data_IF_746331028163
#
_entry.id   IF_746331028163
#
_cell.length_a   1.000
_cell.length_b   1.000
_cell.length_c   1.000
_cell.angle_alpha   90.00
_cell.angle_beta   90.00
_cell.angle_gamma   90.00
#
_symmetry.space_group_name_H-M   'P 1'
#
loop_
_entity.id
_entity.type
_entity.pdbx_description
1 polymer ?
#
# COMPACT_ATOMS: atom_id res chain seq x y z
N UNK A 1 20.32 8.65 -8.47
CA UNK A 1 20.49 9.12 -7.23
C UNK A 1 19.73 8.60 -5.88
N UNK A 2 18.16 8.26 -6.53
CA UNK A 2 17.52 7.78 -5.69
C UNK A 2 17.66 6.18 -5.17
N UNK A 3 17.96 5.58 -5.63
CA UNK A 3 18.91 4.02 -5.16
C UNK A 3 19.63 4.58 -5.16
N UNK A 4 20.78 5.15 -5.42
CA UNK A 4 21.91 5.80 -4.60
C UNK A 4 21.88 6.28 -3.55
N UNK A 5 21.41 7.15 -2.70
CA UNK A 5 21.18 7.00 -1.33
C UNK A 5 20.11 5.80 -0.48
N UNK A 6 19.71 5.34 -0.92
CA UNK A 6 18.92 3.90 -0.63
C UNK A 6 20.10 3.25 -0.51
N UNK A 7 21.21 2.62 -1.14
CA UNK A 7 22.38 2.00 -0.74
C UNK A 7 23.68 2.59 0.02
N UNK A 8 23.35 3.88 -0.20
CA UNK A 8 24.07 4.72 1.36
C UNK A 8 23.63 4.35 2.45
N UNK A 9 22.09 4.15 2.22
CA UNK A 9 21.68 3.60 3.75
C UNK A 9 22.03 2.53 4.26
N UNK A 10 22.12 1.57 3.28
CA UNK A 10 21.81 0.17 3.30
C UNK A 10 23.22 -0.27 3.93
N UNK A 11 24.34 0.37 2.94
CA UNK A 11 25.94 0.62 3.51
C UNK A 11 26.18 1.12 4.75
N UNK A 12 25.71 2.16 5.04
CA UNK A 12 25.38 2.56 6.44
C UNK A 12 25.01 1.73 7.48
N UNK A 13 24.15 1.02 7.36
CA UNK A 13 23.46 0.05 8.06
C UNK A 13 24.37 -1.74 8.22
N UNK A 14 25.08 -1.57 7.28
CA UNK A 14 25.77 -2.99 7.18
C UNK A 14 25.23 -3.87 6.51
N UNK A 15 24.29 -3.39 5.61
CA UNK A 15 23.56 -4.78 5.37
C UNK A 15 24.29 -4.57 3.69
N UNK A 16 24.75 -6.42 3.53
CA UNK A 16 25.36 -6.78 1.89
C UNK A 16 23.85 -6.47 0.86
N UNK A 17 24.36 -5.86 -0.49
CA UNK A 17 23.59 -5.33 -1.19
C UNK A 17 24.45 -5.31 -2.45
N UNK A 18 23.58 -5.55 -3.54
CA UNK A 18 24.25 -5.61 -4.90
C UNK A 18 23.11 -4.33 -5.76
N UNK A 19 23.67 -3.37 -6.17
CA UNK A 19 23.39 -2.26 -6.90
C UNK A 19 23.59 -3.04 -8.53
N UNK A 20 22.11 -3.64 -9.11
CA UNK A 20 22.03 -3.81 -10.40
C UNK A 20 21.20 -2.31 -11.63
N UNK A 21 22.47 -1.31 -11.67
CA UNK A 21 22.27 -0.44 -12.73
C UNK A 21 22.10 -1.18 -13.87
N UNK A 22 20.33 -0.67 -14.64
CA UNK A 22 20.70 -1.02 -16.27
C UNK A 22 21.33 -0.27 -16.69
N UNK A 23 21.70 -1.55 -18.01
CA UNK A 23 22.88 -1.00 -18.51
C UNK A 23 22.47 0.48 -19.88
N UNK A 24 20.98 0.70 -19.82
CA UNK A 24 20.78 1.80 -20.93
C UNK A 24 21.43 3.22 -20.24
N UNK A 25 21.83 4.22 -20.97
CA UNK A 25 21.70 5.55 -20.68
C UNK A 25 20.78 5.92 -20.01
N UNK A 26 20.44 6.02 -18.83
CA UNK A 26 19.77 7.16 -18.57
C UNK A 26 20.46 8.70 -18.50
N UNK A 27 19.51 9.52 -19.04
CA UNK A 27 20.16 10.85 -19.76
C UNK A 27 19.38 11.52 -18.35
N UNK A 28 20.13 11.83 -17.34
CA UNK A 28 20.06 12.09 -16.06
C UNK A 28 20.33 13.42 -16.61
N UNK A 29 20.47 14.35 -16.91
CA UNK A 29 20.17 15.97 -17.92
C UNK A 29 18.43 15.77 -18.41
N UNK A 30 17.75 14.60 -18.88
CA UNK A 30 16.76 14.78 -19.00
C UNK A 30 15.34 14.71 -18.28
N UNK A 31 15.78 14.44 -16.75
CA UNK A 31 14.78 13.80 -15.88
C UNK A 31 14.95 14.81 -14.61
N UNK A 32 13.57 15.59 -14.35
CA UNK A 32 13.59 16.09 -13.55
C UNK A 32 13.97 15.49 -12.04
N UNK A 33 15.20 15.72 -11.18
CA UNK A 33 15.33 15.09 -10.07
C UNK A 33 14.81 16.05 -8.57
N UNK A 34 14.33 16.98 -8.73
CA UNK A 34 13.54 17.66 -7.62
C UNK A 34 11.81 16.54 -8.36
N UNK A 35 11.04 16.71 -9.11
CA UNK A 35 10.41 15.80 -9.41
C UNK A 35 10.26 14.10 -9.16
N UNK A 36 11.38 13.99 -9.23
CA UNK A 36 11.45 12.33 -8.74
C UNK A 36 11.80 12.28 -7.34
N UNK A 37 12.60 12.86 -6.55
CA UNK A 37 12.27 13.21 -4.90
C UNK A 37 11.36 13.57 -4.28
N UNK A 38 9.99 14.26 -5.10
CA UNK A 38 8.80 14.39 -4.53
C UNK A 38 7.81 13.26 -4.11
N UNK A 39 7.85 12.27 -5.16
CA UNK A 39 7.46 10.93 -5.40
C UNK A 39 7.73 10.29 -3.99
N UNK A 40 9.02 10.25 -3.38
CA UNK A 40 9.25 9.66 -3.00
C UNK A 40 8.91 10.20 -1.64
N UNK A 41 9.19 11.58 -0.81
CA UNK A 41 8.69 11.98 0.09
C UNK A 41 7.15 12.23 0.35
N UNK A 42 6.36 12.12 -1.01
CA UNK A 42 4.92 12.64 -1.04
C UNK A 42 4.28 11.05 -0.46
N UNK A 43 4.92 10.03 -0.45
CA UNK A 43 4.50 8.26 0.18
C UNK A 43 4.87 8.61 1.45
N UNK A 44 5.96 8.78 1.91
CA UNK A 44 6.73 8.85 3.37
C UNK A 44 5.19 10.05 4.22
N UNK A 45 5.10 11.08 3.26
CA UNK A 45 4.35 12.48 4.21
C UNK A 45 3.24 11.39 4.42
N UNK A 46 2.30 10.80 3.37
CA UNK A 46 0.74 10.46 3.42
C UNK A 46 1.28 9.65 4.77
N UNK A 47 2.40 8.58 4.22
CA UNK A 47 2.24 7.76 5.57
C UNK A 47 2.14 8.05 7.03
N UNK A 48 2.91 9.49 7.03
CA UNK A 48 3.19 9.94 8.31
C UNK A 48 1.77 10.37 8.90
N UNK A 49 1.32 11.38 7.84
CA UNK A 49 0.47 12.22 8.10
C UNK A 49 -0.73 11.40 8.48
N UNK A 50 -1.62 10.24 7.74
CA UNK A 50 -2.78 9.79 8.06
C UNK A 50 -2.28 8.46 8.83
N UNK A 51 -1.13 9.01 9.48
CA UNK A 51 -0.84 8.10 11.13
C UNK A 51 -0.89 6.45 10.24
N UNK A 52 -0.32 5.72 9.81
CA UNK A 52 -0.54 4.94 8.64
C UNK A 52 0.83 3.41 8.81
N UNK A 53 0.66 2.66 9.38
CA UNK A 53 1.88 1.88 9.24
C UNK A 53 2.09 1.13 8.23
N UNK A 54 1.78 1.47 6.61
CA UNK A 54 2.17 1.25 5.45
C UNK A 54 1.29 2.21 4.43
N UNK A 55 2.04 2.46 3.45
CA UNK A 55 1.85 3.17 2.68
C UNK A 55 2.29 3.10 1.08
N UNK A 56 1.76 1.90 0.27
CA UNK A 56 2.13 1.59 -1.04
C UNK A 56 1.91 2.95 -2.65
N UNK A 57 2.54 3.12 -3.13
CA UNK A 57 2.59 3.38 -4.43
C UNK A 57 1.63 2.91 -5.58
N UNK A 58 1.54 3.18 -6.46
CA UNK A 58 0.27 2.74 -7.63
C UNK A 58 1.23 2.18 -8.63
N UNK A 59 1.38 0.64 -9.02
CA UNK A 59 2.14 0.22 -9.69
C UNK A 59 1.07 0.26 -11.25
N UNK A 60 2.02 0.51 -11.94
CA UNK A 60 0.69 0.86 -13.27
C UNK A 60 1.59 0.29 -14.74
N UNK A 61 1.43 -0.33 -15.34
CA UNK A 61 1.54 -1.23 -16.51
C UNK A 61 0.63 -0.58 -18.00
N UNK A 62 1.39 -0.55 -18.77
CA UNK A 62 0.70 -0.51 -20.32
C UNK A 62 -0.54 -1.45 -20.36
N UNK A 63 -1.83 -1.15 -20.88
CA UNK A 63 -2.63 -1.87 -21.54
C UNK A 63 -1.84 -2.91 -22.13
N UNK A 64 -2.73 -4.51 -22.50
CA UNK A 64 -2.30 -5.55 -23.10
C UNK A 64 -3.04 -5.84 -24.17
N UNK A 65 -2.81 -6.73 -24.82
CA UNK A 65 -3.09 -6.88 -26.46
C UNK A 65 -3.76 -6.58 -27.26
N UNK A 66 -4.85 -6.84 -28.04
CA UNK A 66 -5.49 -5.69 -28.66
C UNK A 66 -5.99 -4.43 -28.42
N UNK A 67 -6.67 -4.38 -27.63
CA UNK A 67 -6.91 -3.13 -26.42
C UNK A 67 -5.94 -2.10 -26.62
N UNK A 68 -4.42 -2.33 -25.99
CA UNK A 68 -3.86 -1.27 -26.38
C UNK A 68 -3.56 -0.62 -27.83
N UNK A 69 -4.02 -1.36 -28.68
CA UNK A 69 -4.15 -0.53 -30.22
C UNK A 69 -5.28 0.47 -30.12
N UNK A 70 -6.73 0.12 -29.08
CA UNK A 70 -7.88 0.66 -29.48
C UNK A 70 -8.03 1.75 -28.58
N UNK A 71 -7.63 1.95 -27.08
CA UNK A 71 -7.63 2.79 -26.39
C UNK A 71 -6.26 3.38 -25.24
N UNK A 72 -5.09 2.68 -25.53
CA UNK A 72 -4.14 2.66 -25.24
C UNK A 72 -4.06 3.44 -23.86
N UNK A 73 -4.79 2.46 -22.90
CA UNK A 73 -5.52 3.07 -21.05
C UNK A 73 -3.84 2.42 -20.37
N UNK A 74 -3.66 2.33 -19.34
CA UNK A 74 -2.98 2.02 -18.24
C UNK A 74 -3.81 0.77 -16.90
N UNK A 75 -3.28 -0.21 -16.69
CA UNK A 75 -3.45 -0.93 -15.50
C UNK A 75 -3.04 -1.31 -14.38
N UNK A 76 -3.50 -1.34 -13.48
CA UNK A 76 -2.94 -1.10 -12.39
C UNK A 76 -2.42 -2.99 -11.93
N UNK A 77 -1.23 -2.88 -12.17
CA UNK A 77 -0.02 -4.27 -11.99
C UNK A 77 -0.12 -5.23 -11.19
N UNK A 78 0.03 -6.31 -10.75
CA UNK A 78 -0.24 -7.25 -9.63
C UNK A 78 -1.62 -7.46 -8.66
N UNK A 79 -2.62 -7.19 -9.75
CA UNK A 79 -4.32 -6.70 -8.72
C UNK A 79 -4.16 -8.31 -7.63
N UNK A 80 -3.67 -9.43 -8.32
CA UNK A 80 -3.78 -10.42 -6.93
C UNK A 80 -2.88 -10.47 -6.07
N UNK A 81 -2.23 -9.24 -5.43
CA UNK A 81 -1.36 -9.44 -4.15
C UNK A 81 -2.65 -8.28 -3.43
N UNK A 82 -3.25 -7.23 -4.34
CA UNK A 82 -3.89 -6.56 -3.55
C UNK A 82 -5.23 -6.64 -2.68
N UNK A 83 -5.65 -5.85 -2.15
CA UNK A 83 -6.94 -5.89 -1.23
C UNK A 83 -7.68 -4.67 -0.47
N UNK A 84 -8.76 -4.49 -1.07
CA UNK A 84 -9.10 -3.17 -0.58
C UNK A 84 -9.55 -3.66 1.32
N UNK A 85 -9.82 -2.88 1.66
CA UNK A 85 -10.42 -2.91 3.20
C UNK A 85 -11.67 -3.43 3.54
N UNK A 86 -12.44 -3.96 2.21
CA UNK A 86 -13.36 -4.86 2.16
C UNK A 86 -13.40 -6.99 2.13
N UNK A 87 -11.84 -6.30 1.63
CA UNK A 87 -10.63 -7.74 1.57
C UNK A 87 -10.86 -8.15 0.19
N UNK A 88 -11.57 -7.70 -0.79
CA UNK A 88 -11.71 -7.65 -2.47
C UNK A 88 -10.43 -7.15 -2.86
N UNK A 89 -10.15 -7.71 -4.85
CA UNK A 89 -9.07 -6.82 -5.04
C UNK A 89 -9.50 -6.00 -5.50
N UNK A 90 -8.88 -4.70 -5.95
CA UNK A 90 -8.86 -3.51 -6.35
C UNK A 90 -9.55 -3.58 -7.66
N UNK A 91 -9.60 -4.22 -8.57
CA UNK A 91 -10.08 -4.50 -9.47
C UNK A 91 -10.85 -5.98 -9.78
N UNK A 92 -11.73 -6.19 -9.99
CA UNK A 92 -13.12 -7.05 -10.51
C UNK A 92 -12.09 -8.04 -11.06
N UNK A 93 -12.27 -9.53 -10.37
CA UNK A 93 -11.66 -10.38 -11.61
C UNK A 93 -11.99 -10.71 -12.82
N UNK A 94 -13.57 -11.14 -12.11
CA UNK A 94 -14.76 -11.50 -13.40
C UNK A 94 -14.89 -10.86 -14.60
N UNK A 95 -14.38 -9.30 -14.84
CA UNK A 95 -14.59 -8.19 -15.10
C UNK A 95 -13.57 -9.09 -16.77
N UNK A 96 -14.27 -9.49 -18.02
CA UNK A 96 -13.67 -10.62 -18.90
C UNK A 96 -13.31 -9.55 -20.26
N UNK A 97 -14.61 -7.70 -19.97
CA UNK A 97 -14.38 -6.57 -20.51
C UNK A 97 -13.29 -5.89 -20.24
N UNK A 98 -12.80 -5.58 -18.57
CA UNK A 98 -11.94 -5.09 -18.00
C UNK A 98 -10.68 -4.41 -19.02
N UNK A 99 -9.89 -5.22 -19.40
CA UNK A 99 -9.15 -4.69 -20.78
C UNK A 99 -9.34 -3.79 -21.37
N UNK A 100 -10.83 -3.74 -21.56
CA UNK A 100 -11.10 -2.51 -22.74
C UNK A 100 -11.79 -1.47 -21.82
N UNK A 101 -11.81 -1.52 -20.73
CA UNK A 101 -12.08 -0.02 -20.16
C UNK A 101 -11.14 0.58 -19.50
N UNK A 102 -11.05 2.12 -19.07
CA UNK A 102 -10.59 3.20 -18.11
C UNK A 102 -9.67 2.32 -17.19
N UNK A 103 -8.44 1.96 -16.66
CA UNK A 103 -8.46 1.43 -15.94
C UNK A 103 -7.85 2.11 -14.25
N UNK A 104 -7.69 3.39 -14.83
CA UNK A 104 -7.83 4.32 -13.63
C UNK A 104 -9.44 4.47 -12.87
N UNK A 105 -10.30 3.95 -13.73
CA UNK A 105 -12.07 3.90 -13.15
C UNK A 105 -12.51 2.58 -12.99
N UNK A 106 -11.49 1.73 -13.27
CA UNK A 106 -11.39 0.08 -13.01
C UNK A 106 -11.29 0.04 -11.15
N UNK A 107 -10.65 1.02 -10.48
CA UNK A 107 -10.18 0.83 -9.09
C UNK A 107 -11.01 1.01 -8.30
N UNK A 108 -11.16 -0.09 -7.43
CA UNK A 108 -12.71 0.33 -6.44
C UNK A 108 -14.12 -0.15 -7.26
N UNK A 109 -13.94 -0.28 -8.26
CA UNK A 109 -15.34 0.00 -8.98
C UNK A 109 -16.74 -1.14 -8.70
N UNK A 110 -16.18 -2.11 -8.12
CA UNK A 110 -17.33 -3.67 -7.54
C UNK A 110 -18.12 -2.88 -6.14
N UNK A 111 -19.03 -3.62 -6.40
CA UNK A 111 -20.59 -3.58 -5.39
C UNK A 111 -19.71 -3.39 -4.30
N UNK A 112 -20.00 -2.65 -3.22
CA UNK A 112 -19.39 -2.12 -1.95
C UNK A 112 -18.58 -1.70 -1.28
N UNK A 113 -17.98 -1.40 -2.77
CA UNK A 113 -16.44 -0.09 -2.95
C UNK A 113 -16.72 1.02 -2.76
N UNK A 114 -17.94 1.77 -3.06
CA UNK A 114 -18.40 2.85 -3.32
C UNK A 114 -17.64 3.95 -2.55
N UNK A 115 -17.76 3.37 -1.25
CA UNK A 115 -16.88 4.70 -0.01
C UNK A 115 -15.05 4.76 -0.36
N UNK A 116 -14.41 3.89 -1.14
CA UNK A 116 -13.29 3.87 -1.66
C UNK A 116 -13.11 4.37 -3.01
N UNK A 117 -14.15 3.91 -3.99
CA UNK A 117 -14.62 4.62 -5.14
C UNK A 117 -14.76 6.17 -5.55
N UNK A 118 -15.39 6.70 -4.05
CA UNK A 118 -15.82 7.82 -4.04
C UNK A 118 -14.26 9.02 -3.95
N UNK A 119 -13.53 8.21 -2.35
CA UNK A 119 -11.94 8.73 -2.01
C UNK A 119 -11.14 8.92 -3.05
N UNK A 120 -10.69 7.62 -4.01
CA UNK A 120 -10.34 7.57 -4.91
C UNK A 120 -10.31 8.51 -5.88
N UNK A 121 -11.71 8.52 -6.65
CA UNK A 121 -12.19 9.14 -7.61
C UNK A 121 -11.51 11.07 -6.95
N UNK A 122 -11.39 11.16 -6.08
CA UNK A 122 -10.72 12.73 -5.37
C UNK A 122 -9.11 12.80 -5.37
N UNK A 123 -8.79 11.66 -5.52
CA UNK A 123 -7.40 11.39 -5.57
C UNK A 123 -6.38 11.37 -4.23
N UNK A 124 -7.27 11.00 -3.02
CA UNK A 124 -6.95 10.90 -1.96
C UNK A 124 -6.29 9.46 -0.99
N UNK A 125 -5.64 9.38 -0.09
CA UNK A 125 -5.00 7.84 0.19
C UNK A 125 -6.54 7.18 0.54
N UNK A 126 -6.16 5.82 -0.26
CA UNK A 126 -6.99 4.92 0.39
C UNK A 126 -6.60 4.10 1.44
N UNK A 127 -7.89 3.58 2.67
CA UNK A 127 -7.29 2.68 3.15
C UNK A 127 -7.61 1.33 2.54
N UNK A 128 -6.86 0.28 2.92
CA UNK A 128 -6.18 -1.30 1.81
C UNK A 128 -6.06 -2.09 2.82
N UNK A 129 -6.31 -3.77 2.72
CA UNK A 129 -5.47 -4.86 3.28
C UNK A 129 -4.14 -4.38 3.12
N UNK A 130 -3.80 -4.84 1.45
CA UNK A 130 -2.61 -5.61 0.78
C UNK A 130 -2.46 -4.47 -0.41
N UNK A 131 -1.43 -3.81 -0.49
CA UNK A 131 -1.48 -3.20 -2.01
C UNK A 131 0.25 -2.58 -2.40
N UNK A 132 0.80 -3.98 -1.69
CA UNK A 132 2.72 -3.89 -2.05
C UNK A 132 2.77 -4.33 -3.71
N UNK A 133 3.26 -3.46 -4.60
CA UNK A 133 3.79 -4.18 -5.89
C UNK A 133 5.21 -3.01 -6.19
N UNK A 134 5.00 -1.81 -6.63
CA UNK A 134 5.83 -1.31 -6.64
C UNK A 134 6.93 -0.85 -5.68
N UNK A 135 6.67 0.11 -5.57
CA UNK A 135 7.17 1.12 -3.69
C UNK A 135 6.40 1.20 -2.41
N UNK A 136 6.77 0.63 -1.45
CA UNK A 136 6.06 0.67 -0.12
C UNK A 136 6.88 2.07 0.93
N UNK A 137 6.56 2.45 1.85
CA UNK A 137 7.07 3.08 2.75
C UNK A 137 6.00 2.47 4.31
N UNK A 138 6.81 1.74 5.09
CA UNK A 138 6.14 1.02 6.38
C UNK A 138 7.02 1.28 7.48
N UNK A 139 6.62 0.72 8.46
CA UNK A 139 7.08 1.15 10.27
C UNK A 139 8.15 -0.30 10.35
N UNK A 140 9.50 -0.26 10.42
CA UNK A 140 10.50 -1.42 10.35
C UNK A 140 10.09 -2.03 11.88
N UNK A 141 9.58 -1.49 12.93
CA UNK A 141 9.22 -2.26 14.10
C UNK A 141 9.10 -4.04 13.42
N UNK A 142 8.02 -4.61 13.11
CA UNK A 142 7.84 -5.64 12.88
C UNK A 142 8.88 -6.40 12.01
N UNK A 143 10.54 -5.67 11.53
CA UNK A 143 11.63 -6.63 11.41
C UNK A 143 12.25 -6.81 12.10
N UNK A 144 12.49 -5.38 13.15
CA UNK A 144 13.84 -5.46 14.06
C UNK A 144 13.03 -5.85 15.51
N UNK A 145 11.82 -6.05 16.03
CA UNK A 145 10.94 -6.51 17.12
C UNK A 145 10.21 -7.36 17.24
N UNK A 146 9.78 -8.03 17.55
CA UNK A 146 8.74 -8.89 17.95
C UNK A 146 7.45 -8.18 18.57
N UNK A 147 7.35 -7.29 19.46
CA UNK A 147 6.42 -6.01 19.53
C UNK A 147 5.50 -6.10 18.82
N UNK A 148 4.06 -6.08 19.71
CA UNK A 148 2.93 -5.65 18.73
C UNK A 148 2.84 -4.07 18.71
N UNK A 149 2.06 -3.70 17.80
CA UNK A 149 1.82 -2.06 17.79
C UNK A 149 1.38 -1.37 18.91
N UNK A 150 2.77 -0.49 18.84
CA UNK A 150 1.95 0.73 20.60
C UNK A 150 0.05 0.97 20.42
N UNK A 151 -0.51 1.28 19.48
CA UNK A 151 -1.77 1.31 19.04
C UNK A 151 -2.48 0.24 20.56
N UNK A 152 -2.10 -0.75 20.15
CA UNK A 152 -3.02 -1.60 21.25
C UNK A 152 -1.85 -2.77 22.44
N UNK A 153 -0.84 -1.55 22.49
CA UNK A 153 -0.23 -2.39 23.97
C UNK A 153 -0.87 -1.24 24.91
N UNK A 154 -1.39 -1.82 25.90
CA UNK A 154 -1.78 -1.20 27.25
C UNK A 154 -1.05 -0.15 28.16
N UNK A 155 0.56 -0.61 28.05
CA UNK A 155 1.40 -0.15 28.76
C UNK A 155 2.07 0.86 27.22
N UNK A 156 1.63 0.90 26.48
CA UNK A 156 2.00 1.96 25.73
C UNK A 156 2.14 3.65 26.25
N UNK A 157 3.29 4.75 26.44
CA UNK A 157 3.29 5.91 26.52
C UNK A 157 2.34 6.98 25.40
N UNK A 158 1.45 6.01 24.51
CA UNK A 158 1.18 7.12 23.51
C UNK A 158 -0.36 7.33 23.92
N UNK A 159 -0.76 8.80 23.56
CA UNK A 159 -1.85 9.51 23.94
C UNK A 159 -3.30 8.86 23.95
N UNK A 160 -4.13 8.90 24.85
CA UNK A 160 -4.88 8.38 24.09
C UNK A 160 -5.71 8.01 22.88
N UNK A 161 -6.09 9.41 22.11
CA UNK A 161 -6.17 9.98 20.81
C UNK A 161 -5.38 9.17 19.83
N UNK A 162 -3.86 8.94 20.05
CA UNK A 162 -3.30 7.94 19.34
C UNK A 162 -3.31 6.46 19.57
N UNK A 163 -3.95 5.98 19.97
CA UNK A 163 -4.45 4.84 20.74
C UNK A 163 -5.92 4.31 19.80
N UNK A 164 -6.13 5.58 19.52
CA UNK A 164 -8.02 5.02 18.81
C UNK A 164 -7.50 4.46 17.80
N UNK A 165 -7.61 2.91 17.59
CA UNK A 165 -7.87 2.04 16.30
C UNK A 165 -9.01 1.33 16.33
N UNK A 166 -9.48 1.03 14.71
CA UNK A 166 -10.59 0.19 14.73
C UNK A 166 -10.49 -1.19 15.50
N UNK A 167 -11.98 -1.33 16.03
CA UNK A 167 -12.66 -2.95 17.03
C UNK A 167 -11.92 -3.99 16.12
N UNK A 168 -10.72 -4.70 17.19
CA UNK A 168 -10.71 -5.91 16.40
C UNK A 168 -10.22 -6.61 17.97
N UNK A 169 -9.62 -8.16 17.66
CA UNK A 169 -9.23 -9.50 18.94
C UNK A 169 -8.02 -8.18 18.91
N UNK A 170 -7.25 -8.29 19.89
CA UNK A 170 -6.01 -8.21 20.42
C UNK A 170 -4.93 -9.10 19.18
N UNK A 171 -3.66 -8.15 19.08
CA UNK A 171 -2.72 -8.34 18.52
C UNK A 171 -1.87 -9.06 18.64
N UNK A 172 -1.75 -10.30 17.67
CA UNK A 172 -0.95 -12.04 18.40
C UNK A 172 0.52 -11.30 18.55
N UNK A 173 1.44 -11.98 20.07
CA UNK A 173 2.49 -11.84 20.14
C UNK A 173 3.32 -12.80 19.51
N UNK A 174 4.23 -12.39 18.69
CA UNK A 174 5.16 -13.53 17.97
C UNK A 174 6.54 -14.04 18.64
N UNK A 175 7.17 -14.99 18.23
CA UNK A 175 8.42 -15.41 18.90
C UNK A 175 9.64 -14.83 17.69
N UNK A 176 9.33 -14.35 16.60
CA UNK A 176 10.47 -14.04 15.99
C UNK A 176 9.85 -12.39 15.17
N UNK A 177 10.76 -11.79 14.64
CA UNK A 177 10.75 -10.20 13.91
C UNK A 177 10.03 -11.25 11.97
N UNK A 178 9.53 -10.38 12.12
CA UNK A 178 8.73 -10.73 10.80
C UNK A 178 9.80 -10.93 9.28
N UNK A 179 9.89 -11.60 8.68
CA UNK A 179 10.74 -11.60 7.34
C UNK A 179 9.85 -12.31 6.26
N UNK A 180 10.30 -11.39 4.96
CA UNK A 180 10.09 -11.65 3.36
C UNK A 180 9.75 -13.47 3.82
N UNK A 181 8.65 -13.92 3.35
CA UNK A 181 7.98 -15.00 3.18
C UNK A 181 7.23 -16.25 1.72
N UNK A 182 7.20 -16.62 1.78
CA UNK A 182 6.35 -17.53 0.83
C UNK A 182 4.97 -17.59 1.39
N UNK A 183 3.93 -17.66 1.26
CA UNK A 183 2.71 -18.44 2.11
C UNK A 183 2.50 -19.72 2.66
N UNK A 184 2.02 -20.14 3.68
CA UNK A 184 2.26 -20.93 4.80
C UNK A 184 1.80 -22.31 3.47
N UNK A 185 2.35 -23.26 3.41
CA UNK A 185 1.02 -24.77 2.70
C UNK A 185 0.27 -25.31 3.59
N UNK A 186 -0.18 -24.39 4.81
CA UNK A 186 -0.93 -24.96 5.65
C UNK A 186 -2.44 -24.65 5.85
N UNK A 187 -3.44 -24.88 6.18
CA UNK A 187 -4.93 -24.94 6.08
C UNK A 187 -4.94 -23.00 6.52
N UNK A 188 -5.59 -21.87 6.09
CA UNK A 188 -5.84 -20.45 6.74
C UNK A 188 -4.84 -19.55 5.97
N UNK A 189 -3.82 -19.83 5.04
CA UNK A 189 -3.45 -19.07 4.70
C UNK A 189 -3.37 -18.88 3.08
N UNK A 190 -3.77 -18.11 2.13
CA UNK A 190 -3.90 -17.96 0.73
C UNK A 190 -2.49 -18.29 0.15
N UNK A 191 -2.63 -19.00 -1.10
CA UNK A 191 -1.45 -18.83 -1.56
C UNK A 191 -1.28 -17.77 -2.15
N UNK A 192 -0.06 -16.84 -1.94
CA UNK A 192 0.10 -15.67 -2.51
C UNK A 192 1.44 -15.27 -2.40
N UNK A 193 1.87 -14.00 -2.88
CA UNK A 193 3.42 -13.17 -2.81
C UNK A 193 3.55 -13.24 -2.07
N UNK A 194 5.19 -12.58 -1.53
CA UNK A 194 5.86 -11.99 -0.22
C UNK A 194 4.72 -10.31 -0.18
N UNK A 195 4.54 -10.16 -1.08
CA UNK A 195 3.53 -9.08 -1.47
C UNK A 195 2.47 -8.63 -0.12
N UNK A 196 2.01 -10.03 -0.17
CA UNK A 196 0.31 -10.16 0.68
C UNK A 196 1.07 -10.65 1.93
N UNK A 197 1.43 -11.42 1.62
CA UNK A 197 2.19 -12.04 2.94
C UNK A 197 2.73 -11.12 4.40
N UNK A 198 3.32 -9.87 3.84
CA UNK A 198 3.34 -9.47 4.65
C UNK A 198 2.67 -8.77 5.28
N UNK A 199 1.86 -8.42 4.49
CA UNK A 199 0.84 -7.20 5.14
C UNK A 199 -0.23 -8.37 6.23
N UNK A 200 -0.34 -9.84 5.87
CA UNK A 200 -0.80 -10.32 6.83
C UNK A 200 0.45 -10.46 7.87
N UNK A 201 1.46 -10.47 8.23
CA UNK A 201 2.34 -10.48 9.27
C UNK A 201 2.21 -9.49 9.78
N UNK A 202 2.09 -7.88 9.70
CA UNK A 202 1.82 -6.98 9.71
C UNK A 202 0.48 -6.74 10.60
N UNK A 203 -0.49 -7.30 9.97
CA UNK A 203 -1.78 -7.01 10.84
C UNK A 203 -1.56 -7.98 12.08
N UNK A 204 -1.56 -9.03 12.04
CA UNK A 204 -1.80 -10.28 12.85
C UNK A 204 -0.96 -9.27 14.02
N UNK A 205 0.14 -8.36 14.04
CA UNK A 205 0.63 -7.65 15.14
C UNK A 205 0.22 -6.42 15.54
N UNK A 206 -1.26 -5.70 14.47
CA UNK A 206 -1.54 -4.82 15.06
C UNK A 206 -0.75 -3.58 14.34
N UNK A 207 0.26 -3.65 12.90
CA UNK A 207 0.08 -2.76 12.03
C UNK A 207 -0.39 -2.74 11.14
N UNK A 208 -2.12 -2.65 11.66
CA UNK A 208 -2.88 -2.96 10.50
C UNK A 208 -3.30 -1.93 9.49
N UNK A 209 -2.78 0.10 9.92
CA UNK A 209 -3.20 0.85 9.28
C UNK A 209 -2.01 0.67 7.28
N UNK A 210 -2.75 0.43 7.03
CA UNK A 210 -2.29 0.32 5.32
C UNK A 210 -3.10 1.32 4.69
N UNK A 211 -2.69 2.07 3.28
CA UNK A 211 -3.30 2.61 2.66
C UNK A 211 -2.43 2.75 1.14
N UNK A 212 -3.34 2.92 0.44
CA UNK A 212 -2.63 3.44 -1.26
C UNK A 212 -2.69 4.45 -1.56
N UNK A 213 -1.66 5.00 -2.30
CA UNK A 213 -1.65 6.60 -2.71
C UNK A 213 -1.88 7.02 -3.61
N UNK A 214 -3.13 7.59 -4.63
CA UNK A 214 -3.19 7.68 -6.04
C UNK A 214 -2.33 8.66 -6.37
N UNK A 215 -1.34 9.49 -6.22
CA UNK A 215 -0.84 10.15 -6.67
C UNK A 215 0.58 10.25 -6.65
N UNK A 216 1.21 9.06 -6.02
CA UNK A 216 2.70 8.17 -6.21
C UNK A 216 2.48 6.78 -7.24
N UNK A 217 3.05 6.80 -8.22
CA UNK A 217 2.85 6.10 -8.98
C UNK A 217 4.48 5.71 -9.45
N UNK A 218 4.61 4.23 -10.18
CA UNK A 218 5.21 3.50 -10.43
C UNK A 218 4.91 3.05 -11.86
N UNK A 219 6.54 3.24 -12.11
CA UNK A 219 6.03 2.56 -13.84
C UNK A 219 7.27 1.72 -14.65
N UNK A 220 7.21 0.59 -14.98
CA UNK A 220 8.27 -0.02 -15.80
C UNK A 220 8.61 0.53 -16.91
N UNK A 221 7.76 1.42 -17.70
CA UNK A 221 8.23 2.56 -18.94
C UNK A 221 7.45 3.78 -18.86
N UNK A 222 8.44 4.58 -19.83
CA UNK A 222 8.60 6.20 -19.47
C UNK A 222 6.96 6.86 -20.52
N UNK A 223 6.45 6.16 -21.36
CA UNK A 223 5.17 6.34 -21.97
C UNK A 223 3.90 5.95 -20.79
N UNK A 224 3.87 5.14 -20.12
CA UNK A 224 2.86 4.73 -18.87
C UNK A 224 3.14 5.62 -17.98
N UNK A 225 4.20 6.00 -17.51
CA UNK A 225 4.61 6.98 -16.31
C UNK A 225 4.17 8.13 -16.50
N UNK A 226 3.93 8.84 -17.97
CA UNK A 226 3.17 10.49 -18.48
C UNK A 226 1.71 10.23 -18.80
N UNK A 227 1.41 8.66 -19.02
CA UNK A 227 -0.12 9.01 -19.29
C UNK A 227 -1.12 9.56 -19.14
N UNK A 228 -1.74 10.24 -19.96
CA UNK A 228 -2.85 11.28 -19.29
C UNK A 228 -3.51 10.96 -18.08
N UNK A 229 -3.78 9.64 -18.35
CA UNK A 229 -4.92 9.25 -17.19
C UNK A 229 -4.00 9.11 -16.02
N UNK A 230 -3.11 8.88 -15.54
CA UNK A 230 -1.63 8.91 -14.55
C UNK A 230 -1.83 10.55 -14.39
N UNK A 231 -1.48 11.24 -15.34
CA UNK A 231 -0.98 12.58 -14.82
C UNK A 231 -2.21 13.13 -14.03
N UNK A 232 -3.39 13.12 -14.70
CA UNK A 232 -4.71 13.18 -14.03
C UNK A 232 -5.38 13.41 -12.64
N UNK A 233 -4.79 11.71 -12.49
CA UNK A 233 -5.22 10.73 -10.84
C UNK A 233 -3.77 11.65 -10.09
N UNK A 234 -2.75 11.76 -10.61
CA UNK A 234 -1.77 12.83 -9.25
C UNK A 234 -2.18 13.78 -9.74
N UNK A 235 -2.95 14.57 -9.99
CA UNK A 235 -3.27 16.30 -9.56
C UNK A 235 -4.27 16.62 -8.95
N UNK A 236 -5.21 15.82 -9.30
CA UNK A 236 -6.35 15.60 -8.35
C UNK A 236 -6.00 16.21 -6.52
N UNK A 237 -5.50 15.19 -5.79
CA UNK A 237 -5.12 15.79 -4.49
C UNK A 237 -3.82 15.98 -4.59
N UNK A 238 -2.65 17.17 -5.02
CA UNK A 238 -1.08 17.00 -4.76
C UNK A 238 -0.74 17.30 -3.41
N UNK A 239 0.17 16.67 -3.26
CA UNK A 239 0.70 16.44 -1.31
C UNK A 239 0.89 17.87 -0.49
N UNK A 240 1.65 18.50 -2.23
CA UNK A 240 2.20 20.03 -1.40
C UNK A 240 1.23 21.12 -0.75
N UNK A 241 -0.17 20.52 -1.03
CA UNK A 241 -1.43 21.82 -0.31
C UNK A 241 -0.58 22.00 1.31
N UNK A 242 -0.37 20.78 1.51
CA UNK A 242 0.40 20.72 3.08
C UNK A 242 1.19 21.75 3.20
N UNK A 243 0.85 22.22 4.50
CA UNK A 243 2.24 23.53 4.74
C UNK A 243 3.16 22.81 5.45
N UNK A 244 4.42 22.22 4.81
CA UNK A 244 5.54 22.10 5.59
C UNK A 244 6.14 23.27 6.07
N UNK A 245 6.03 23.56 6.95
CA UNK A 245 6.68 24.19 8.48
C UNK A 245 7.84 23.82 8.47
N UNK A 246 9.06 23.78 7.94
CA UNK A 246 10.51 22.95 8.50
C UNK A 246 10.45 24.11 9.81
N UNK A 247 10.78 23.41 10.79
CA UNK A 247 11.36 23.85 11.89
C UNK A 247 12.59 24.64 12.25
N UNK A 248 12.43 25.96 11.93
CA UNK A 248 14.06 26.17 12.21
C UNK A 248 14.37 26.05 13.48
N UNK A 249 16.16 25.67 13.20
CA UNK A 249 16.77 24.76 14.84
C UNK A 249 17.00 26.33 15.76
N UNK A 250 16.64 27.28 15.30
CA UNK A 250 16.62 28.94 16.21
C UNK A 250 15.20 29.22 16.82
N UNK A 251 14.65 28.95 16.52
CA UNK A 251 12.99 28.83 16.93
C UNK A 251 12.83 28.42 18.11
N UNK A 252 12.68 29.56 19.16
CA UNK A 252 12.01 28.73 20.54
C UNK A 252 10.70 27.97 20.16
N UNK A 253 10.36 26.96 20.88
CA UNK A 253 9.26 25.89 20.90
C UNK A 253 7.97 26.76 21.43
N UNK A 254 7.10 26.96 20.27
CA UNK A 254 5.63 27.47 19.92
C UNK A 254 5.44 26.32 19.85
N UNK A 255 3.86 26.62 21.15
CA UNK A 255 3.44 25.33 20.88
C UNK A 255 3.13 24.50 19.41
N UNK A 256 2.98 23.61 19.05
CA UNK A 256 3.44 22.62 17.81
C UNK A 256 1.78 23.22 17.02
N UNK A 257 1.84 23.46 16.09
CA UNK A 257 1.06 23.42 14.98
C UNK A 257 0.50 21.81 15.30
N UNK A 258 -0.10 21.34 15.21
CA UNK A 258 -0.81 20.10 15.45
C UNK A 258 0.01 19.24 14.03
N UNK A 259 0.30 17.88 14.47
CA UNK A 259 0.39 17.55 13.06
C UNK A 259 -0.39 17.14 12.00
N UNK A 260 -1.25 17.93 12.01
CA UNK A 260 -2.19 18.02 10.99
C UNK A 260 -1.91 18.76 9.92
N UNK A 261 -0.73 18.46 9.43
CA UNK A 261 -0.55 18.99 7.92
C UNK A 261 -1.75 18.61 7.01
N UNK A 262 -2.61 17.79 7.03
CA UNK A 262 -3.73 17.59 6.08
C UNK A 262 -5.03 18.05 6.67
N UNK A 263 -6.24 18.48 5.89
CA UNK A 263 -7.32 19.16 6.19
C UNK A 263 -8.01 17.60 6.82
N UNK A 264 -8.56 18.03 7.95
CA UNK A 264 -9.46 16.95 8.66
C UNK A 264 -10.21 16.18 7.72
N UNK A 265 -11.15 16.51 6.78
CA UNK A 265 -11.52 15.65 5.56
C UNK A 265 -10.77 14.71 4.52
N UNK A 266 -9.48 14.94 4.97
CA UNK A 266 -8.53 13.97 3.64
C UNK A 266 -8.10 13.03 4.45
N UNK A 267 -8.17 13.24 6.22
CA UNK A 267 -7.69 12.09 7.26
C UNK A 267 -8.59 11.01 6.86
N UNK A 268 -7.50 10.08 7.20
CA UNK A 268 -9.09 8.37 7.42
C UNK A 268 -9.53 8.28 8.79
N UNK A 269 -10.78 8.17 8.99
CA UNK A 269 -11.24 7.93 9.95
C UNK A 269 -11.00 6.41 10.68
N UNK A 270 -9.64 5.86 11.13
CA UNK A 270 -9.52 4.87 11.60
C UNK A 270 -9.97 4.21 12.27
N UNK A 271 -10.34 4.86 13.52
CA UNK A 271 -11.94 4.36 14.37
C UNK A 271 -13.19 4.13 14.16
N UNK A 272 -13.69 5.31 12.98
CA UNK A 272 -15.21 4.58 12.47
C UNK A 272 -15.22 3.72 11.41
N UNK A 273 -13.98 2.84 11.24
CA UNK A 273 -13.63 1.80 9.74
C UNK A 273 -13.50 0.22 10.74
N UNK A 274 -13.92 -0.81 9.86
CA UNK A 274 -13.70 -1.95 10.34
C UNK A 274 -12.63 -2.67 9.46
N UNK A 275 -11.60 -3.39 10.70
CA UNK A 275 -11.20 -4.34 9.70
C UNK A 275 -11.60 -5.04 8.75
N UNK A 276 -11.32 -5.74 7.54
CA UNK A 276 -11.80 -7.20 6.81
C UNK A 276 -12.68 -8.01 7.69
N UNK A 277 -13.48 -8.95 7.36
CA UNK A 277 -13.64 -9.92 8.37
C UNK A 277 -13.06 -10.94 6.98
N UNK A 278 -12.70 -11.04 5.99
CA UNK A 278 -12.14 -11.67 5.62
C UNK A 278 -11.64 -11.53 3.96
N UNK A 279 -10.61 -11.99 3.30
CA UNK A 279 -9.64 -11.43 2.39
C UNK A 279 -10.14 -12.54 1.63
N UNK A 280 -9.95 -12.22 0.55
CA UNK A 280 -10.28 -13.54 -0.97
C UNK A 280 -9.18 -13.69 -1.48
N UNK A 281 -8.78 -15.11 -2.15
CA UNK A 281 -7.69 -14.73 -2.80
C UNK A 281 -7.81 -15.96 -4.14
N UNK A 282 -7.37 -16.15 -4.88
CA UNK A 282 -7.61 -17.29 -6.07
C UNK A 282 -5.50 -17.71 -6.30
N UNK A 283 -6.33 -19.18 -6.03
CA UNK A 283 -4.81 -19.95 -6.47
C UNK A 283 -4.16 -19.33 -7.83
N UNK A 284 -3.06 -19.23 -8.07
CA UNK A 284 -2.18 -19.24 -9.19
C UNK A 284 -2.59 -20.70 -10.40
N UNK A 285 -3.18 -19.90 -11.74
CA UNK A 285 -3.41 -20.99 -12.62
C UNK A 285 -2.88 -20.29 -14.23
N UNK A 286 -2.13 -21.30 -14.69
CA UNK A 286 -1.09 -21.43 -15.74
C UNK A 286 -2.52 -21.67 -16.93
N UNK A 287 -2.55 -21.10 -17.78
CA UNK A 287 -2.91 -20.86 -19.09
C UNK A 287 -4.48 -19.98 -19.18
N UNK A 288 -5.27 -19.79 -19.85
CA UNK A 288 -6.77 -19.13 -20.04
C UNK A 288 -7.81 -19.84 -18.84
N UNK A 289 -7.85 -19.05 -17.79
CA UNK A 289 -9.26 -19.11 -16.94
C UNK A 289 -9.89 -18.25 -16.64
N UNK A 290 -11.33 -18.36 -16.29
CA UNK A 290 -12.19 -17.68 -15.50
C UNK A 290 -11.94 -17.52 -14.24
N UNK A 291 -11.76 -16.85 -13.32
CA UNK A 291 -12.27 -16.89 -11.91
C UNK A 291 -13.63 -16.07 -11.40
N UNK A 292 -14.34 -17.00 -11.46
CA UNK A 292 -15.63 -17.00 -10.81
C UNK A 292 -15.19 -17.18 -9.15
N UNK A 293 -15.49 -16.54 -8.36
CA UNK A 293 -15.31 -16.27 -6.74
C UNK A 293 -15.69 -17.86 -5.95
N UNK A 294 -17.03 -18.17 -6.72
CA UNK A 294 -17.45 -19.30 -5.97
C UNK A 294 -16.89 -20.71 -6.26
N UNK A 295 -16.57 -20.60 -7.50
CA UNK A 295 -15.78 -21.82 -8.10
C UNK A 295 -14.27 -21.80 -7.36
N UNK A 296 -13.37 -21.00 -7.16
CA UNK A 296 -12.05 -20.31 -7.28
C UNK A 296 -11.90 -19.49 -6.14
N UNK A 297 -12.35 -18.73 -5.65
CA UNK A 297 -12.02 -18.20 -4.23
C UNK A 297 -11.70 -19.39 -2.92
N UNK A 298 -10.74 -18.32 -2.34
CA UNK A 298 -10.32 -18.76 -0.82
C UNK A 298 -10.77 -18.06 0.06
N UNK A 299 -10.79 -17.85 1.57
CA UNK A 299 -11.14 -16.63 2.22
C UNK A 299 -10.19 -16.94 3.07
N UNK A 300 -8.74 -16.22 3.54
CA UNK A 300 -8.26 -16.27 4.65
C UNK A 300 -8.74 -14.78 5.55
N UNK A 301 -8.36 -15.15 6.36
CA UNK A 301 -8.73 -14.22 7.83
C UNK A 301 -7.63 -13.47 7.94
N UNK A 302 -7.79 -12.07 7.60
CA UNK A 302 -6.53 -10.54 7.89
C UNK A 302 -5.73 -11.13 8.53
N UNK A 303 -5.95 -11.42 10.08
CA UNK A 303 -4.73 -11.01 11.36
C UNK A 303 -5.31 -12.35 11.96
N UNK A 304 -5.35 -13.19 11.96
CA UNK A 304 -5.13 -15.06 12.52
C UNK A 304 -4.41 -16.07 11.31
N UNK A 305 -4.08 -16.99 12.23
CA UNK A 305 -3.30 -17.89 12.23
C UNK A 305 -4.10 -19.57 12.71
N UNK A 306 -4.16 -20.19 11.96
CA UNK A 306 -4.78 -21.52 11.97
C UNK A 306 -4.13 -22.20 13.49
N UNK A 307 -3.16 -21.85 13.91
CA UNK A 307 -2.38 -22.28 14.55
C UNK A 307 -2.99 -21.89 15.91
N UNK A 308 -3.12 -20.88 16.55
CA UNK A 308 -3.86 -20.67 17.32
C UNK A 308 -5.78 -20.48 17.95
N UNK A 309 -5.81 -21.05 16.58
CA UNK A 309 -7.33 -22.04 17.14
C UNK A 309 -7.41 -23.88 17.73
N UNK A 310 -6.13 -24.28 17.50
CA UNK A 310 -6.29 -25.48 18.13
C UNK A 310 -5.50 -25.46 19.51
N UNK A 311 -5.05 -24.50 20.29
CA UNK A 311 -4.51 -24.04 21.55
C UNK A 311 -4.95 -22.96 22.35
N UNK A 312 -6.08 -23.10 21.88
CA UNK A 312 -7.66 -22.37 23.35
C UNK A 312 -8.54 -24.09 23.65
#
# INVERSE_FOLDING_TARGET
LALAHLAAALTALGASHTILSDPRKTNWKAVDRIAQLSVYRNLVFQRKAQEADAACAMDWRPNGGLARKWNGSVKFYDNWVSRSLSGETFRARADILSEWRNGVEEIFDQPGEERWKERWNRGLPVPVYSCWNGMLALDATPFTSTAISPRYDPSSPLSLSSRKSWRRPPPLTVSTPARFRSALKSPGECAASECKTLAKDFWTRGFDRWLIVPSVRTTYDHDTYFHPQLRRLSSLSPPSTSQLTVPSPLSPPSPLPSDDALDPSERIPWWDLSPPDSVVCYGWVRGFHVDLEWLRGTWERPYSFIRTIIQR
#
